data_IF_645911749714
#
_entry.id   IF_645911749714
#
_cell.length_a   1.000
_cell.length_b   1.000
_cell.length_c   1.000
_cell.angle_alpha   90.00
_cell.angle_beta   90.00
_cell.angle_gamma   90.00
#
_symmetry.space_group_name_H-M   'P 1'
#
loop_
_entity.id
_entity.type
_entity.pdbx_description
1 polymer ?
#
# COMPACT_ATOMS: atom_id res chain seq x y z
N UNK A 1 -10.91 -20.11 -10.34
CA UNK A 1 -11.17 -18.36 -9.68
C UNK A 1 -9.72 -17.78 -10.44
N UNK A 2 -9.78 -16.74 -10.76
CA UNK A 2 -8.58 -15.51 -11.10
C UNK A 2 -8.20 -14.99 -9.71
N UNK A 3 -7.07 -14.58 -9.02
CA UNK A 3 -6.57 -14.10 -8.09
C UNK A 3 -6.66 -13.00 -8.36
N UNK A 4 -6.98 -11.71 -7.65
CA UNK A 4 -7.21 -10.38 -7.86
C UNK A 4 -6.66 -9.63 -6.32
N UNK A 5 -5.37 -8.89 -6.98
CA UNK A 5 -5.14 -8.30 -5.65
C UNK A 5 -4.74 -7.06 -6.06
N UNK A 6 -5.35 -5.75 -4.86
CA UNK A 6 -4.81 -4.86 -5.02
C UNK A 6 -4.03 -3.98 -3.81
N UNK A 7 -3.35 -3.21 -4.36
CA UNK A 7 -2.61 -2.50 -2.84
C UNK A 7 -2.85 -0.71 -3.12
N UNK A 8 -3.02 -0.01 -2.06
CA UNK A 8 -3.53 1.14 -1.65
C UNK A 8 -2.44 1.80 -0.62
N UNK A 9 -1.99 3.15 -1.61
CA UNK A 9 -1.01 3.77 -0.57
C UNK A 9 -1.52 5.80 -0.76
N UNK A 10 -1.79 6.10 0.12
CA UNK A 10 -2.85 7.14 0.51
C UNK A 10 -1.57 8.14 0.89
N UNK A 11 -1.44 9.18 -0.05
CA UNK A 11 -0.62 10.66 0.03
C UNK A 11 -1.84 11.63 0.32
N UNK A 12 -1.02 13.08 0.38
CA UNK A 12 -2.12 14.16 0.34
C UNK A 12 -2.51 14.62 -0.83
N UNK A 13 -1.47 14.37 -1.86
CA UNK A 13 -1.40 14.83 -3.45
C UNK A 13 -2.12 13.82 -4.57
N UNK A 14 -1.32 12.48 -3.93
CA UNK A 14 -2.05 11.51 -4.91
C UNK A 14 -2.62 9.92 -4.22
N UNK A 15 -3.36 9.37 -4.53
CA UNK A 15 -3.46 7.61 -4.28
C UNK A 15 -2.99 6.45 -4.93
N UNK A 16 -1.90 6.26 -4.81
CA UNK A 16 -0.99 5.23 -5.41
C UNK A 16 -1.75 3.67 -5.80
N UNK A 17 -1.81 3.24 -6.09
CA UNK A 17 -2.50 1.92 -6.80
C UNK A 17 -1.86 0.99 -7.04
N UNK A 18 -1.40 -0.14 -6.81
CA UNK A 18 -0.90 -1.25 -7.71
C UNK A 18 -1.75 -2.54 -7.68
N UNK A 19 -1.92 -3.78 -9.00
CA UNK A 19 -2.41 -4.33 -9.25
C UNK A 19 -1.82 -6.24 -9.85
N UNK A 20 -1.80 -7.01 -8.66
CA UNK A 20 -1.07 -8.14 -9.31
C UNK A 20 -2.41 -9.40 -9.51
N UNK A 21 -2.72 -9.58 -10.97
CA UNK A 21 -3.31 -10.39 -11.46
C UNK A 21 -2.98 -11.47 -11.64
N UNK A 22 -3.43 -12.98 -11.19
CA UNK A 22 -3.08 -14.27 -11.52
C UNK A 22 -3.03 -14.54 -13.22
N UNK A 23 -1.81 -14.88 -13.51
CA UNK A 23 -1.93 -15.23 -14.98
C UNK A 23 -1.39 -16.82 -14.85
N UNK A 24 -0.80 -17.46 -16.34
CA UNK A 24 -0.97 -18.47 -16.33
C UNK A 24 0.77 -18.73 -16.21
N UNK A 25 1.51 -17.61 -15.51
CA UNK A 25 2.98 -17.51 -15.45
C UNK A 25 3.55 -16.31 -14.21
N UNK A 26 4.40 -16.05 -13.39
CA UNK A 26 5.11 -14.92 -12.68
C UNK A 26 3.98 -13.71 -13.04
N UNK A 27 3.05 -12.94 -12.41
CA UNK A 27 2.52 -11.71 -12.57
C UNK A 27 3.98 -10.90 -12.24
N UNK A 28 3.69 -9.41 -12.89
CA UNK A 28 4.08 -8.66 -12.85
C UNK A 28 2.87 -7.27 -12.25
N UNK A 29 3.50 -6.71 -11.16
CA UNK A 29 2.53 -5.65 -10.92
C UNK A 29 1.77 -4.51 -11.77
N UNK A 30 1.09 -4.06 -12.33
CA UNK A 30 0.44 -2.85 -12.41
C UNK A 30 0.06 -1.93 -11.62
N UNK A 31 0.80 -0.73 -12.17
CA UNK A 31 0.80 0.26 -11.19
C UNK A 31 -0.31 1.53 -11.84
N UNK A 32 -0.80 2.35 -10.73
CA UNK A 32 -1.67 3.61 -11.62
C UNK A 32 -2.11 4.39 -10.21
N UNK A 33 -2.89 5.55 -10.76
CA UNK A 33 -2.27 6.98 -9.54
C UNK A 33 -4.12 7.26 -9.76
N UNK A 34 -4.83 7.82 -8.56
CA UNK A 34 -5.82 9.14 -8.49
C UNK A 34 -5.15 10.57 -8.32
N UNK A 35 -5.33 11.24 -8.72
CA UNK A 35 -4.97 12.83 -8.43
C UNK A 35 -6.31 13.42 -7.39
N UNK A 36 -6.69 13.82 -6.45
CA UNK A 36 -7.35 14.41 -5.73
C UNK A 36 -7.74 15.78 -6.92
N UNK A 37 -8.85 16.11 -6.63
CA UNK A 37 -9.86 16.84 -7.37
C UNK A 37 -9.90 18.02 -7.22
N UNK A 38 -9.34 19.13 -7.90
CA UNK A 38 -9.33 20.36 -7.75
C UNK A 38 -10.82 20.96 -7.53
N UNK A 39 -10.68 21.69 -6.02
CA UNK A 39 -11.80 22.60 -6.13
C UNK A 39 -11.30 23.98 -5.91
N UNK A 40 -12.32 25.30 -6.13
CA UNK A 40 -12.29 26.40 -5.76
C UNK A 40 -12.14 26.90 -4.37
N UNK A 41 -11.19 27.76 -3.65
CA UNK A 41 -11.47 28.09 -2.06
C UNK A 41 -10.70 26.50 -1.52
N UNK A 42 -8.89 26.36 -1.60
CA UNK A 42 -8.31 26.01 -0.68
C UNK A 42 -8.51 25.66 0.54
N UNK A 43 -8.20 24.59 1.29
CA UNK A 43 -8.27 24.48 2.66
C UNK A 43 -9.76 24.74 3.76
N UNK A 44 -11.00 25.05 3.48
CA UNK A 44 -11.86 24.69 3.84
C UNK A 44 -12.03 23.53 4.46
N UNK A 45 -12.92 23.11 5.57
CA UNK A 45 -12.97 21.89 5.93
C UNK A 45 -14.26 21.21 4.73
N UNK A 46 -15.23 21.82 4.50
CA UNK A 46 -16.21 21.51 3.51
C UNK A 46 -15.34 20.67 2.13
N UNK A 47 -14.68 21.70 1.55
CA UNK A 47 -13.93 21.49 0.34
C UNK A 47 -13.12 19.88 0.88
N UNK A 48 -12.38 20.12 1.96
CA UNK A 48 -11.03 19.01 2.09
C UNK A 48 -11.69 17.32 2.50
N UNK A 49 -13.02 17.73 3.17
CA UNK A 49 -14.01 16.23 3.27
C UNK A 49 -14.74 15.88 1.59
N UNK A 50 -14.82 17.09 0.81
CA UNK A 50 -15.42 16.69 -0.50
C UNK A 50 -14.70 16.12 -1.18
N UNK A 51 -13.60 16.59 -1.26
CA UNK A 51 -11.95 16.14 -1.61
C UNK A 51 -11.79 14.41 -1.31
N UNK A 52 -11.78 14.00 -0.12
CA UNK A 52 -11.34 12.75 0.20
C UNK A 52 -12.52 12.10 -0.11
N UNK A 53 -13.71 12.49 -0.08
CA UNK A 53 -14.78 11.37 -0.28
C UNK A 53 -14.76 11.61 -1.76
N UNK A 54 -14.53 12.14 -2.47
CA UNK A 54 -14.52 12.23 -4.13
C UNK A 54 -13.19 10.73 -4.72
N UNK A 55 -12.02 11.34 -3.96
CA UNK A 55 -11.07 10.20 -4.41
C UNK A 55 -10.99 8.87 -3.91
N UNK A 56 -12.11 8.51 -2.19
CA UNK A 56 -12.44 7.49 -1.98
C UNK A 56 -13.30 6.66 -3.03
N UNK A 57 -14.30 7.10 -3.46
CA UNK A 57 -15.04 6.84 -4.44
C UNK A 57 -14.65 6.14 -5.74
N UNK A 58 -13.60 7.44 -6.17
CA UNK A 58 -12.75 6.48 -7.46
C UNK A 58 -11.57 5.59 -6.71
N UNK A 59 -11.09 5.77 -5.95
CA UNK A 59 -10.55 4.63 -5.41
C UNK A 59 -10.98 2.90 -5.51
N UNK A 60 -12.02 3.00 -4.88
CA UNK A 60 -13.05 1.93 -4.86
C UNK A 60 -13.72 1.39 -6.40
N UNK A 61 -14.44 2.54 -6.99
CA UNK A 61 -14.71 2.18 -8.10
C UNK A 61 -13.78 1.58 -9.09
N UNK A 62 -12.19 2.24 -9.23
CA UNK A 62 -11.22 1.35 -9.78
C UNK A 62 -11.00 0.10 -9.55
N UNK A 63 -10.85 -0.47 -8.45
CA UNK A 63 -10.50 -1.63 -7.21
C UNK A 63 -11.61 -2.31 -8.07
N UNK A 64 -13.04 -2.14 -7.86
CA UNK A 64 -13.72 -3.18 -7.85
C UNK A 64 -14.33 -3.07 -9.78
N UNK A 65 -13.75 -2.02 -10.54
CA UNK A 65 -14.37 -2.25 -11.63
C UNK A 65 -14.37 -3.29 -12.69
N UNK A 66 -13.35 -4.42 -12.10
CA UNK A 66 -13.27 -5.72 -12.88
C UNK A 66 -14.16 -6.98 -11.93
N UNK A 67 -14.68 -6.87 -11.08
CA UNK A 67 -15.82 -7.80 -10.67
C UNK A 67 -14.76 -7.55 -9.02
N UNK A 68 -15.51 -8.32 -7.55
CA UNK A 68 -14.34 -8.41 -6.89
C UNK A 68 -12.85 -8.88 -6.25
N UNK A 69 -12.25 -8.16 -5.86
CA UNK A 69 -10.82 -8.48 -5.71
C UNK A 69 -10.54 -9.14 -4.74
N UNK A 70 -10.10 -10.15 -4.32
CA UNK A 70 -9.42 -11.34 -3.52
C UNK A 70 -9.17 -10.41 -2.22
N UNK A 71 -7.98 -9.55 -2.62
CA UNK A 71 -7.93 -8.69 -1.54
C UNK A 71 -7.12 -7.21 -1.57
N UNK A 72 -7.22 -6.43 -0.93
CA UNK A 72 -6.37 -5.32 -1.07
C UNK A 72 -6.32 -4.67 -0.07
N UNK A 73 -4.36 -4.65 -0.54
CA UNK A 73 -3.77 -4.25 0.41
C UNK A 73 -3.15 -2.93 0.84
N UNK A 74 -3.57 -2.43 1.68
CA UNK A 74 -3.99 -1.00 1.90
C UNK A 74 -2.18 -0.48 3.04
N UNK A 75 -1.74 0.17 2.42
CA UNK A 75 -0.18 0.61 3.04
C UNK A 75 -0.87 1.38 4.66
N UNK A 76 -0.12 1.16 5.49
CA UNK A 76 -0.40 1.02 6.91
C UNK A 76 0.26 2.40 7.36
N UNK A 77 -0.56 3.50 7.70
CA UNK A 77 -0.37 4.72 7.52
C UNK A 77 0.28 4.78 9.40
N UNK A 78 1.38 5.48 9.26
CA UNK A 78 2.47 5.38 10.11
C UNK A 78 2.18 7.04 10.62
N UNK A 79 2.72 7.47 12.18
CA UNK A 79 2.68 9.24 12.16
C UNK A 79 4.08 8.89 12.94
N UNK A 80 4.62 9.98 11.98
CA UNK A 80 6.57 10.04 12.69
C UNK A 80 6.13 10.72 13.68
N UNK A 81 7.50 10.86 14.80
CA UNK A 81 7.78 11.52 15.94
C UNK A 81 8.60 13.12 14.53
N UNK A 82 8.11 14.23 14.99
CA UNK A 82 8.92 14.85 14.51
C UNK A 82 9.92 15.85 15.58
N UNK A 83 10.91 16.08 13.91
CA UNK A 83 12.64 16.39 14.83
C UNK A 83 11.84 17.97 15.88
N UNK A 84 12.83 18.42 16.51
CA UNK A 84 12.35 19.36 17.23
C UNK A 84 12.45 20.81 16.20
N UNK A 85 11.85 21.76 16.08
CA UNK A 85 12.07 23.01 15.87
C UNK A 85 11.89 23.77 16.86
N UNK A 86 13.34 24.22 16.55
CA UNK A 86 13.66 25.33 17.51
C UNK A 86 12.69 26.95 17.32
N UNK A 87 12.11 26.88 18.19
CA UNK A 87 11.37 28.39 17.74
C UNK A 87 12.24 29.29 19.02
N UNK A 88 13.11 30.49 18.76
CA UNK A 88 13.77 31.33 19.11
C UNK A 88 13.26 31.23 20.59
N UNK A 89 13.98 30.63 21.60
CA UNK A 89 14.58 31.21 23.16
C UNK A 89 13.70 30.42 23.71
N UNK A 90 13.17 28.68 24.29
CA UNK A 90 12.51 27.84 24.92
C UNK A 90 12.89 26.44 24.94
N UNK A 91 13.34 25.81 25.81
CA UNK A 91 14.09 24.72 25.07
C UNK A 91 12.84 23.39 25.53
N UNK A 92 12.14 23.96 25.38
CA UNK A 92 10.51 22.39 26.64
C UNK A 92 9.56 22.36 25.38
N UNK A 93 9.43 22.98 24.14
CA UNK A 93 7.80 23.04 23.64
C UNK A 93 8.44 22.27 21.75
N UNK A 94 8.38 21.31 22.05
CA UNK A 94 7.91 20.46 20.60
C UNK A 94 6.58 20.39 20.19
N UNK A 95 6.65 21.08 19.06
CA UNK A 95 5.73 20.68 17.90
C UNK A 95 6.28 21.54 16.63
N UNK A 96 5.27 21.39 15.62
CA UNK A 96 4.83 20.84 14.86
C UNK A 96 4.29 19.48 14.31
N UNK A 97 3.69 18.38 14.79
CA UNK A 97 2.82 16.67 14.00
C UNK A 97 2.71 17.19 12.25
N UNK A 98 3.14 15.87 11.93
CA UNK A 98 2.70 15.77 10.49
C UNK A 98 1.21 16.44 10.20
N UNK A 99 0.69 17.96 9.52
CA UNK A 99 -0.08 18.19 9.71
C UNK A 99 -1.19 17.77 8.49
N UNK A 100 -0.48 16.72 7.58
CA UNK A 100 -0.66 16.33 6.78
C UNK A 100 -1.30 14.76 6.83
N UNK A 101 -1.27 14.27 7.98
CA UNK A 101 -1.91 12.82 8.60
C UNK A 101 -2.74 13.22 8.70
N UNK A 102 -3.87 13.83 9.14
CA UNK A 102 -5.31 13.75 8.94
C UNK A 102 -5.63 13.71 8.01
N UNK A 103 -5.66 14.27 7.18
CA UNK A 103 -5.76 14.53 5.35
C UNK A 103 -5.59 12.84 5.09
N UNK A 104 -4.83 12.32 5.72
CA UNK A 104 -4.21 10.88 4.55
C UNK A 104 -4.89 10.09 5.68
N UNK A 105 -5.08 10.14 6.97
CA UNK A 105 -5.65 8.94 7.43
C UNK A 105 -7.64 8.59 7.30
N UNK A 106 -7.86 9.94 6.88
CA UNK A 106 -9.38 10.61 6.31
C UNK A 106 -9.51 9.73 5.23
N UNK A 107 -8.75 9.86 4.05
CA UNK A 107 -9.24 9.51 2.87
C UNK A 107 -8.60 7.99 3.21
N UNK A 108 -8.10 6.80 3.80
CA UNK A 108 -7.74 5.97 4.29
C UNK A 108 -8.84 5.12 5.02
N UNK A 109 -9.42 5.69 5.76
CA UNK A 109 -10.89 5.00 6.51
C UNK A 109 -11.68 5.10 5.65
N UNK A 110 -12.05 6.65 4.59
CA UNK A 110 -13.20 6.05 3.73
C UNK A 110 -12.91 5.39 2.68
N UNK A 111 -11.67 4.77 2.25
CA UNK A 111 -12.06 3.87 1.24
C UNK A 111 -11.78 2.33 2.09
N UNK A 112 -11.33 2.17 3.42
CA UNK A 112 -11.92 1.28 3.73
C UNK A 112 -13.31 1.02 4.32
N UNK A 113 -13.69 2.15 4.83
CA UNK A 113 -15.41 2.16 4.99
C UNK A 113 -16.15 1.26 3.65
N UNK A 114 -15.77 1.81 2.76
CA UNK A 114 -16.27 1.66 1.30
C UNK A 114 -16.33 0.11 0.83
N UNK A 115 -14.97 -0.46 1.39
CA UNK A 115 -14.64 -1.68 0.92
C UNK A 115 -15.12 -3.16 2.16
N UNK A 116 -15.13 -2.45 3.68
CA UNK A 116 -15.51 -2.93 3.96
C UNK A 116 -17.12 -3.23 3.72
N UNK A 117 -18.30 -2.27 3.16
CA UNK A 117 -19.52 -2.21 3.04
C UNK A 117 -19.68 -2.66 1.28
N UNK A 118 -18.42 -3.29 0.68
CA UNK A 118 -18.28 -4.30 -0.06
C UNK A 118 -18.16 -5.74 0.30
N UNK A 119 -18.19 -6.04 1.44
CA UNK A 119 -17.63 -7.39 1.57
C UNK A 119 -15.99 -7.65 0.68
N UNK A 120 -15.16 -6.47 0.63
CA UNK A 120 -13.95 -7.02 -0.18
C UNK A 120 -12.83 -6.97 1.13
N UNK A 121 -12.36 -8.14 1.06
CA UNK A 121 -10.79 -8.46 2.69
C UNK A 121 -9.75 -7.30 2.14
N UNK A 122 -9.79 -6.73 3.43
CA UNK A 122 -9.09 -5.55 3.24
C UNK A 122 -7.77 -5.86 4.23
N UNK A 123 -6.33 -6.12 4.04
CA UNK A 123 -4.96 -6.24 5.65
C UNK A 123 -4.29 -4.45 5.16
N UNK A 124 -4.05 -3.98 6.50
CA UNK A 124 -2.89 -2.87 6.34
C UNK A 124 -1.69 -3.86 6.60
N UNK A 125 -0.29 -3.25 5.85
CA UNK A 125 0.46 -3.91 5.98
C UNK A 125 1.98 -2.35 5.86
N UNK A 126 2.80 -2.65 7.12
CA UNK A 126 3.85 -1.86 7.49
C UNK A 126 4.44 -1.81 5.94
N UNK A 127 5.35 -0.53 5.38
CA UNK A 127 6.83 -0.18 4.70
C UNK A 127 8.19 -0.88 4.98
N UNK A 128 8.35 -0.59 6.55
CA UNK A 128 9.22 -1.03 7.02
C UNK A 128 9.62 -2.57 7.06
N UNK A 129 8.48 -3.02 7.02
CA UNK A 129 8.35 -4.98 7.10
C UNK A 129 8.35 -5.14 5.52
N UNK A 130 7.76 -4.47 4.71
CA UNK A 130 7.76 -4.75 3.19
C UNK A 130 9.17 -4.50 2.53
N UNK A 131 10.16 -3.70 2.67
CA UNK A 131 11.20 -3.81 2.61
C UNK A 131 12.14 -4.65 2.88
N UNK A 132 11.63 -5.14 4.15
CA UNK A 132 12.77 -6.52 4.65
C UNK A 132 12.25 -7.50 3.77
N UNK A 133 10.71 -7.67 3.28
CA UNK A 133 10.32 -9.22 2.75
C UNK A 133 10.71 -8.86 1.15
N UNK A 134 10.90 -7.71 1.03
CA UNK A 134 11.26 -7.08 -0.89
C UNK A 134 12.70 -8.27 -0.60
N UNK A 135 13.51 -7.61 0.37
CA UNK A 135 15.21 -8.09 0.30
C UNK A 135 15.66 -9.64 0.79
N UNK A 136 14.25 -9.90 1.50
CA UNK A 136 14.02 -11.78 1.55
C UNK A 136 15.04 -11.57 3.19
N UNK A 137 15.41 -10.47 3.57
CA UNK A 137 16.16 -10.48 5.04
C UNK A 137 16.09 -8.92 5.43
N UNK A 138 16.88 -9.22 7.06
CA UNK A 138 16.40 -8.28 7.72
C UNK A 138 17.24 -6.69 8.52
N UNK A 139 17.84 -5.89 7.87
CA UNK A 139 18.26 -4.73 8.46
C UNK A 139 16.86 -3.84 8.90
N UNK A 140 16.95 -2.91 9.92
CA UNK A 140 15.54 -2.25 10.11
C UNK A 140 16.08 -0.79 8.89
N UNK A 141 15.63 -0.54 8.03
CA UNK A 141 15.63 0.75 7.49
C UNK A 141 15.09 2.39 8.47
N UNK A 142 15.58 3.10 8.03
CA UNK A 142 15.39 4.08 8.99
C UNK A 142 14.58 5.16 7.98
N UNK A 143 13.08 5.34 8.55
CA UNK A 143 12.45 6.63 8.22
C UNK A 143 12.15 6.82 6.15
N UNK A 144 12.61 7.88 5.70
CA UNK A 144 12.54 7.61 4.22
C UNK A 144 13.45 6.71 3.49
N UNK A 145 14.56 6.77 3.95
CA UNK A 145 15.10 5.42 3.19
C UNK A 145 14.81 4.72 2.56
N UNK A 146 13.58 4.23 3.73
CA UNK A 146 12.72 3.07 3.56
C UNK A 146 11.97 3.21 1.76
N UNK A 147 11.36 4.07 1.51
CA UNK A 147 10.59 4.49 0.55
C UNK A 147 11.33 4.98 -0.69
N UNK A 148 13.18 5.21 -0.52
CA UNK A 148 13.52 5.59 -1.32
C UNK A 148 14.33 3.75 -2.11
N UNK A 149 15.16 3.13 -0.89
CA UNK A 149 15.09 1.57 -1.39
C UNK A 149 14.26 0.86 -1.68
N UNK A 150 12.68 0.85 -1.07
CA UNK A 150 11.24 0.56 -2.14
C UNK A 150 11.38 0.85 -3.21
N UNK A 151 11.06 2.02 -3.73
CA UNK A 151 11.17 2.59 -5.00
C UNK A 151 12.57 2.26 -6.39
N UNK A 152 13.90 1.97 -5.57
CA UNK A 152 15.10 1.23 -6.22
C UNK A 152 14.92 0.01 -6.59
N UNK A 153 13.98 -0.96 -5.38
CA UNK A 153 13.81 -2.40 -5.25
C UNK A 153 12.96 -2.34 -6.41
N UNK A 154 11.70 -2.05 -6.48
CA UNK A 154 10.75 -1.82 -7.42
C UNK A 154 11.05 -1.19 -9.19
N UNK A 155 11.96 -0.51 -9.16
CA UNK A 155 12.82 -0.47 -10.30
C UNK A 155 13.19 -1.25 -11.33
N UNK A 156 14.49 -2.08 -10.05
CA UNK A 156 15.57 -2.95 -10.81
C UNK A 156 14.48 -4.47 -10.58
N UNK A 157 13.64 -5.03 -10.18
CA UNK A 157 12.67 -5.66 -10.12
C UNK A 157 11.65 -5.83 -11.09
N UNK A 158 10.76 -5.03 -11.55
CA UNK A 158 9.50 -4.83 -12.24
C UNK A 158 9.66 -3.84 -12.99
N UNK A 159 10.82 -3.07 -13.32
CA UNK A 159 11.23 -2.10 -14.32
C UNK A 159 10.01 -0.82 -14.00
N UNK A 160 9.34 -0.75 -12.81
CA UNK A 160 8.44 0.09 -12.53
C UNK A 160 9.00 1.89 -11.46
N UNK A 161 8.92 2.70 -12.91
CA UNK A 161 9.91 3.86 -12.26
C UNK A 161 8.78 4.80 -11.58
N UNK A 162 9.34 5.85 -11.21
CA UNK A 162 8.90 6.86 -10.49
C UNK A 162 8.43 7.60 -11.52
N UNK A 163 7.64 8.04 -11.46
CA UNK A 163 7.19 9.54 -12.88
C UNK A 163 7.43 10.95 -12.42
N UNK A 164 8.15 11.37 -13.79
CA UNK A 164 8.67 12.58 -13.34
C UNK A 164 7.86 13.76 -14.77
N UNK A 165 7.52 14.81 -14.58
CA UNK A 165 6.92 15.75 -15.06
C UNK A 165 7.29 17.04 -15.36
N UNK A 166 6.42 17.38 -16.36
CA UNK A 166 7.62 19.19 -16.13
C UNK A 166 6.06 19.96 -15.67
N UNK A 167 6.83 20.80 -14.36
CA UNK A 167 5.54 21.32 -13.76
C UNK A 167 5.61 22.94 -14.48
N UNK A 168 4.83 23.68 -14.60
CA UNK A 168 4.40 24.91 -14.75
C UNK A 168 5.77 26.03 -15.03
N UNK A 169 6.78 25.66 -14.21
CA UNK A 169 7.89 26.38 -13.80
C UNK A 169 8.96 26.05 -14.93
N UNK A 170 8.31 24.91 -16.12
CA UNK A 170 9.59 24.69 -17.16
C UNK A 170 10.37 23.60 -16.07
N UNK A 171 10.34 23.14 -15.46
CA UNK A 171 11.46 21.98 -14.29
C UNK A 171 10.70 20.92 -14.27
N UNK A 172 11.47 19.76 -14.39
CA UNK A 172 11.14 18.31 -14.02
C UNK A 172 10.97 18.57 -12.45
N UNK A 173 9.38 18.00 -12.37
CA UNK A 173 9.04 17.23 -11.08
C UNK A 173 8.54 16.11 -10.47
N UNK A 174 8.96 15.56 -9.83
CA UNK A 174 8.60 14.15 -9.19
C UNK A 174 7.36 13.61 -8.65
N UNK A 175 6.45 12.99 -9.49
CA UNK A 175 5.11 12.89 -9.24
C UNK A 175 5.34 12.67 -7.61
N UNK A 176 4.31 12.79 -7.18
CA UNK A 176 4.01 12.49 -5.72
C UNK A 176 3.45 10.67 -5.47
N UNK A 177 3.23 10.15 -6.58
CA UNK A 177 3.06 8.48 -6.67
C UNK A 177 4.25 7.95 -6.01
N UNK A 178 3.44 6.54 -5.46
CA UNK A 178 4.63 6.07 -4.88
C UNK A 178 4.73 4.45 -5.33
N UNK A 179 5.90 4.15 -6.24
CA UNK A 179 6.13 2.95 -6.79
C UNK A 179 6.16 1.48 -6.02
N UNK A 180 6.40 2.40 -4.96
CA UNK A 180 6.72 0.68 -3.57
C UNK A 180 4.86 0.14 -3.16
N UNK A 181 4.02 1.10 -3.24
CA UNK A 181 2.56 0.15 -3.64
C UNK A 181 3.05 -1.22 -4.14
N UNK A 182 3.51 -1.25 -5.33
CA UNK A 182 3.82 -2.37 -6.04
C UNK A 182 4.32 -3.69 -5.20
N UNK A 183 5.13 -3.60 -4.28
CA UNK A 183 5.23 -4.27 -3.33
C UNK A 183 4.43 -4.85 -2.01
N UNK A 184 3.76 -3.76 -1.85
CA UNK A 184 2.38 -4.13 -1.37
C UNK A 184 1.23 -5.09 -1.55
N UNK A 185 1.31 -4.76 -3.08
CA UNK A 185 0.32 -6.09 -4.23
C UNK A 185 1.32 -6.98 -4.22
N UNK A 186 2.27 -7.06 -4.00
CA UNK A 186 3.52 -8.31 -4.66
C UNK A 186 3.02 -9.31 -2.83
N UNK A 187 3.27 -8.78 -2.23
CA UNK A 187 3.13 -9.28 -0.78
C UNK A 187 1.47 -9.71 -1.04
N UNK A 188 0.53 -8.77 -0.70
CA UNK A 188 -1.09 -9.39 -0.72
C UNK A 188 -1.19 -10.68 -1.66
N UNK A 189 -0.47 -10.71 -3.05
CA UNK A 189 -0.46 -11.66 -4.27
C UNK A 189 0.40 -12.87 -3.77
N UNK A 190 1.28 -12.96 -2.63
CA UNK A 190 2.29 -14.06 -2.22
C UNK A 190 1.28 -14.97 -1.43
N UNK A 191 0.49 -13.97 -0.42
CA UNK A 191 -0.24 -14.21 0.87
C UNK A 191 -1.31 -15.08 0.19
N UNK A 192 -2.09 -14.51 -0.52
CA UNK A 192 -2.93 -15.22 -1.41
C UNK A 192 -2.83 -16.88 -2.41
N UNK A 193 -1.63 -16.73 -2.57
CA UNK A 193 -0.86 -18.06 -3.05
C UNK A 193 -0.71 -17.55 -4.73
N UNK A 194 -0.10 -16.35 -5.19
CA UNK A 194 -0.28 -16.51 -6.32
C UNK A 194 1.29 -15.86 -6.64
N UNK A 195 2.27 -16.47 -7.49
CA UNK A 195 3.25 -15.71 -7.83
C UNK A 195 3.58 -14.66 -8.37
N UNK A 196 4.56 -13.74 -7.85
CA UNK A 196 5.05 -12.81 -9.20
C UNK A 196 6.30 -12.65 -9.66
N UNK A 197 6.47 -12.22 -10.56
CA UNK A 197 7.72 -12.57 -11.45
C UNK A 197 9.12 -11.64 -10.78
N UNK A 198 9.94 -12.21 -10.60
CA UNK A 198 11.37 -11.66 -9.68
C UNK A 198 11.17 -11.86 -8.13
N UNK A 199 10.11 -12.63 -8.15
CA UNK A 199 9.70 -13.16 -6.32
C UNK A 199 10.22 -14.60 -5.99
N UNK A 200 11.10 -14.62 -5.32
CA UNK A 200 11.19 -16.30 -4.88
C UNK A 200 10.34 -16.42 -3.03
N UNK A 201 9.47 -17.65 -3.37
CA UNK A 201 8.73 -17.78 -2.26
C UNK A 201 9.63 -18.95 -1.26
N UNK A 202 10.51 -17.74 -0.13
CA UNK A 202 11.35 -18.76 0.80
C UNK A 202 10.29 -18.31 1.87
N UNK A 203 11.05 -19.55 2.93
CA UNK A 203 9.94 -19.36 4.36
C UNK A 203 10.71 -17.93 5.02
N UNK A 204 11.80 -17.12 4.57
CA UNK A 204 11.98 -15.53 5.36
C UNK A 204 11.00 -15.31 5.01
N UNK A 205 10.52 -15.48 3.41
CA UNK A 205 9.66 -13.92 2.82
C UNK A 205 8.06 -14.70 3.77
N UNK A 206 7.56 -15.76 3.66
CA UNK A 206 6.71 -16.11 4.18
C UNK A 206 6.54 -15.93 5.56
N UNK A 207 7.28 -16.00 6.25
CA UNK A 207 7.99 -15.83 8.40
C UNK A 207 7.16 -14.40 8.22
N UNK A 208 7.59 -13.34 7.72
CA UNK A 208 7.15 -11.81 7.29
C UNK A 208 5.97 -11.63 7.31
N UNK A 209 5.26 -12.59 6.51
CA UNK A 209 3.54 -12.73 6.81
C UNK A 209 2.94 -12.01 7.75
N UNK A 210 3.67 -13.09 9.13
CA UNK A 210 3.22 -13.65 10.26
C UNK A 210 2.78 -12.29 11.17
N UNK A 211 1.71 -11.84 11.47
CA UNK A 211 1.19 -11.53 12.42
C UNK A 211 1.40 -11.16 13.84
N UNK A 212 1.01 -12.55 14.14
CA UNK A 212 1.70 -12.92 15.05
C UNK A 212 3.46 -12.56 16.04
N UNK A 213 3.99 -12.53 14.84
CA UNK A 213 5.47 -12.04 15.16
C UNK A 213 5.74 -10.57 14.85
N UNK A 214 4.32 -9.86 14.26
CA UNK A 214 4.56 -8.43 14.27
C UNK A 214 2.99 -7.75 13.93
N UNK A 215 2.86 -7.19 15.12
CA UNK A 215 1.34 -6.28 15.40
C UNK A 215 0.88 -5.34 14.35
N UNK A 216 1.90 -4.82 13.54
CA UNK A 216 1.61 -4.15 13.03
C UNK A 216 1.24 -4.48 11.55
N UNK A 217 1.17 -5.76 11.49
CA UNK A 217 0.36 -6.49 10.21
C UNK A 217 -0.81 -6.58 10.95
N UNK A 218 -2.09 -6.06 9.99
CA UNK A 218 -3.54 -6.67 9.91
C UNK A 218 -3.70 -7.58 8.93
N UNK A 219 -4.34 -8.29 9.21
CA UNK A 219 -4.77 -9.64 7.84
C UNK A 219 -6.90 -9.10 8.25
N UNK A 220 -7.64 -9.49 7.44
CA UNK A 220 -8.74 -9.92 7.55
C UNK A 220 -8.91 -11.03 8.69
N UNK A 221 -9.88 -10.97 9.58
CA UNK A 221 -10.24 -11.59 10.48
C UNK A 221 -10.05 -12.97 10.64
N UNK A 222 -10.12 -13.31 10.02
CA UNK A 222 -10.38 -15.20 8.93
C UNK A 222 -9.50 -15.65 8.07
N UNK A 223 -8.55 -14.53 8.09
CA UNK A 223 -7.49 -14.82 6.69
C UNK A 223 -6.33 -15.14 7.72
N UNK A 224 -5.64 -16.07 7.72
CA UNK A 224 -4.27 -16.85 8.51
C UNK A 224 -3.39 -16.61 6.36
N UNK A 225 -2.02 -15.93 6.18
CA UNK A 225 -1.33 -16.15 5.13
C UNK A 225 -0.76 -17.60 5.69
N UNK A 226 -0.06 -17.86 4.34
CA UNK A 226 0.67 -19.12 4.68
C UNK A 226 2.13 -18.72 5.23
N UNK A 227 2.69 -19.92 5.92
CA UNK A 227 4.03 -19.58 6.86
C UNK A 227 4.96 -20.82 6.15
N UNK A 228 5.30 -21.24 5.34
CA UNK A 228 5.73 -22.01 4.51
C UNK A 228 5.55 -22.27 3.15
N UNK A 229 6.70 -22.39 2.47
CA UNK A 229 6.10 -23.17 0.87
C UNK A 229 5.64 -23.93 0.52
N UNK A 230 5.38 -25.09 1.39
CA UNK A 230 4.19 -26.02 1.17
C UNK A 230 2.65 -25.66 1.42
N UNK A 231 2.46 -25.01 2.26
CA UNK A 231 1.58 -24.38 2.42
C UNK A 231 0.77 -23.34 1.97
N UNK A 232 1.90 -22.52 1.23
CA UNK A 232 1.93 -21.74 0.06
C UNK A 232 1.64 -22.38 -1.27
N UNK A 233 2.18 -23.91 -1.52
CA UNK A 233 2.20 -24.21 -2.54
C UNK A 233 0.45 -25.08 -2.45
N UNK A 234 -0.06 -25.43 -1.38
CA UNK A 234 -1.19 -25.83 -1.62
C UNK A 234 -2.45 -24.65 -1.72
N UNK A 235 -2.25 -23.37 -0.89
CA UNK A 235 -2.77 -22.62 -0.98
C UNK A 235 -2.89 -22.20 -2.66
N UNK A 236 -2.15 -22.15 -3.84
CA UNK A 236 -1.49 -21.99 -5.05
C UNK A 236 -2.55 -22.97 -5.24
N UNK A 237 -2.38 -24.05 -5.43
CA UNK A 237 -3.73 -25.15 -6.10
C UNK A 237 -5.11 -25.17 -5.51
N UNK A 238 -5.24 -24.72 -4.36
CA UNK A 238 -6.38 -24.64 -3.58
C UNK A 238 -6.75 -23.53 -3.31
N UNK A 239 -7.15 -22.40 -4.34
CA UNK A 239 -7.71 -21.07 -4.53
C UNK A 239 -8.79 -20.68 -3.89
N UNK A 240 -9.68 -21.72 -4.11
CA UNK A 240 -11.28 -21.86 -3.49
C UNK A 240 -11.48 -21.88 -1.71
N UNK A 241 -9.98 -22.42 -1.07
CA UNK A 241 -9.82 -22.12 0.49
C UNK A 241 -9.72 -20.55 0.76
N UNK A 242 -9.68 -19.34 0.17
CA UNK A 242 -9.52 -18.33 0.73
C UNK A 242 -11.28 -17.73 0.90
N UNK A 243 -12.37 -18.41 0.31
CA UNK A 243 -12.92 -18.07 0.25
C UNK A 243 -14.04 -17.75 1.77
N UNK A 244 -13.52 -17.11 2.61
CA UNK A 244 -14.28 -16.81 4.24
C UNK A 244 -15.63 -16.68 3.42
N UNK A 245 -16.47 -17.38 4.41
CA UNK A 245 -18.29 -16.90 3.97
C UNK A 245 -18.04 -15.20 4.31
N UNK A 246 -19.42 -14.54 3.94
CA UNK A 246 -19.99 -13.92 4.20
C UNK A 246 -21.19 -14.31 5.59
#
# INVERSE_FOLDING_TARGET
MTRTVFAVDVTTSVVSIARVQETDGPAIPAVSWIDPPSFGGSHRPLTTWQKACEVADEVVAKITSAGNPTMVVMAKQQWGPTAPWKLRGNSRASLPGDPSAQRRIQIHTLIEDRLHRLGVPVAEFPYVTALKWARGYGEKGRGGEVMTALTDYVASTWGIEQRTEIGRDGKPHTRSFRPAVAVLAAIGAMAVGVEVAGIEVTDARLGMLDAAKNAMIQWPAEFVPPSTPASWDERRRHPEVLTVGV
#
